data_IF_032346662950
#
_entry.id   IF_032346662950
#
_cell.length_a   1.000
_cell.length_b   1.000
_cell.length_c   1.000
_cell.angle_alpha   90.00
_cell.angle_beta   90.00
_cell.angle_gamma   90.00
#
_symmetry.space_group_name_H-M   'P 1'
#
loop_
_entity.id
_entity.type
_entity.pdbx_description
1 polymer ?
#
# COMPACT_ATOMS: atom_id res chain seq x y z
N UNK A 1 2.22 14.33 -4.71
CA UNK A 1 3.00 14.64 -3.58
C UNK A 1 2.94 13.18 -2.93
N UNK A 2 3.49 12.20 -2.29
CA UNK A 2 3.64 11.18 -1.96
C UNK A 2 3.99 10.34 -0.27
N UNK A 3 3.21 9.71 0.25
CA UNK A 3 3.91 8.73 1.14
C UNK A 3 3.83 7.42 1.54
N UNK A 4 5.12 7.32 1.97
CA UNK A 4 5.28 5.26 1.79
C UNK A 4 5.56 5.17 3.51
N UNK A 5 4.54 4.98 4.07
CA UNK A 5 4.58 3.29 5.59
C UNK A 5 4.03 2.31 5.38
N UNK A 6 4.61 1.28 6.36
CA UNK A 6 4.60 0.16 6.98
C UNK A 6 3.24 0.42 8.18
N UNK A 7 2.42 -0.98 7.93
CA UNK A 7 1.32 -1.67 8.50
C UNK A 7 1.22 -3.05 9.01
N UNK A 8 1.54 -3.23 10.30
CA UNK A 8 1.73 -4.37 10.62
C UNK A 8 0.41 -5.72 9.90
N UNK A 9 -0.72 -5.27 9.84
CA UNK A 9 -1.63 -5.91 9.27
C UNK A 9 -2.88 -5.67 8.30
N UNK A 10 -3.65 -6.69 7.61
CA UNK A 10 -4.53 -6.63 6.40
C UNK A 10 -6.10 -5.36 7.19
N UNK A 11 -5.80 -5.26 8.50
CA UNK A 11 -6.58 -4.49 9.34
C UNK A 11 -6.53 -3.29 9.25
N UNK A 12 -5.32 -2.97 9.18
CA UNK A 12 -4.79 -1.32 9.17
C UNK A 12 -4.92 -1.09 8.16
N UNK A 13 -4.37 -1.66 7.00
CA UNK A 13 -4.06 -1.56 5.44
C UNK A 13 -5.29 -1.35 5.01
N UNK A 14 -6.81 -1.78 5.48
CA UNK A 14 -8.14 -1.56 4.87
C UNK A 14 -8.26 -0.43 5.93
N UNK A 15 -8.16 -0.29 6.60
CA UNK A 15 -8.60 1.03 7.42
C UNK A 15 -8.23 2.39 6.80
N UNK A 16 -7.03 2.26 5.62
CA UNK A 16 -6.29 3.55 5.13
C UNK A 16 -7.16 3.44 4.04
N UNK A 17 -7.71 2.33 3.47
CA UNK A 17 -7.83 2.05 1.81
C UNK A 17 -9.30 3.00 2.63
N UNK A 18 -10.53 2.53 3.33
CA UNK A 18 -11.54 2.97 3.83
C UNK A 18 -11.24 4.57 3.84
N UNK A 19 -10.44 4.85 4.62
CA UNK A 19 -10.10 6.31 5.31
C UNK A 19 -10.06 6.96 3.44
N UNK A 20 -9.11 6.74 2.84
CA UNK A 20 -8.83 7.25 1.27
C UNK A 20 -9.95 7.32 0.62
N UNK A 21 -10.83 6.29 0.32
CA UNK A 21 -11.98 6.47 -0.58
C UNK A 21 -13.30 7.46 -0.13
N UNK A 22 -12.92 7.74 1.43
CA UNK A 22 -14.14 8.94 2.01
C UNK A 22 -13.12 10.27 1.86
N UNK A 23 -12.15 10.53 1.29
CA UNK A 23 -11.46 11.89 1.05
C UNK A 23 -11.28 12.43 -0.08
N UNK A 24 -12.35 12.22 -1.01
CA UNK A 24 -12.77 12.63 -2.15
C UNK A 24 -11.84 14.25 -2.66
N UNK A 25 -11.12 14.95 -1.62
CA UNK A 25 -10.31 15.96 -2.19
C UNK A 25 -8.52 15.20 -2.33
N UNK A 26 -8.89 14.44 -1.91
CA UNK A 26 -6.48 13.84 -1.91
C UNK A 26 -6.99 13.38 -3.31
N UNK A 27 -7.78 13.61 -3.80
CA UNK A 27 -7.11 13.94 -5.98
C UNK A 27 -5.78 12.88 -6.36
N UNK A 28 -6.11 11.27 -5.71
CA UNK A 28 -5.58 10.36 -5.77
C UNK A 28 -5.04 9.89 -7.52
N UNK A 29 -3.40 9.46 -7.57
CA UNK A 29 -3.09 9.63 -8.71
C UNK A 29 -3.37 7.74 -8.47
N UNK A 30 -2.51 7.64 -7.77
CA UNK A 30 -2.14 6.20 -7.39
C UNK A 30 -1.83 5.79 -5.85
N UNK A 31 -2.27 4.38 -5.80
CA UNK A 31 -1.94 3.59 -4.42
C UNK A 31 -1.84 2.15 -5.15
N UNK A 32 -0.21 1.85 -4.34
CA UNK A 32 0.43 0.64 -4.48
C UNK A 32 0.56 -0.05 -2.90
N UNK A 33 0.06 -1.00 -3.14
CA UNK A 33 -0.03 -2.38 -1.66
C UNK A 33 0.91 -3.47 -2.19
N UNK A 34 1.94 -3.52 -1.36
CA UNK A 34 2.93 -4.38 -1.35
C UNK A 34 3.15 -5.51 0.01
N UNK A 35 3.04 -6.47 0.02
CA UNK A 35 3.07 -7.22 0.83
C UNK A 35 4.38 -7.52 1.24
N UNK A 36 4.86 -7.67 2.47
CA UNK A 36 6.38 -8.66 2.81
C UNK A 36 5.80 -9.46 4.18
N UNK A 37 6.51 -10.74 3.84
CA UNK A 37 6.17 -11.92 4.43
C UNK A 37 5.64 -11.48 5.97
N UNK A 38 5.30 -10.48 6.65
CA UNK A 38 5.30 -10.05 7.77
C UNK A 38 5.04 -8.49 8.10
N UNK A 39 4.73 -7.78 7.32
CA UNK A 39 3.67 -6.45 6.93
C UNK A 39 3.49 -5.86 5.63
N UNK A 40 2.83 -4.86 5.46
CA UNK A 40 2.55 -4.56 4.52
C UNK A 40 3.13 -3.32 4.05
N UNK A 41 3.25 -2.88 2.75
CA UNK A 41 3.86 -1.39 2.95
C UNK A 41 3.04 -0.49 1.47
N UNK A 42 2.81 0.70 1.88
CA UNK A 42 1.75 1.79 1.39
C UNK A 42 2.39 2.75 0.85
N UNK A 43 2.19 2.99 -0.90
CA UNK A 43 2.43 4.02 -1.02
C UNK A 43 1.86 4.85 -1.95
N UNK A 44 1.43 5.63 -1.19
CA UNK A 44 0.09 6.58 -1.67
C UNK A 44 0.72 7.63 -2.29
N UNK A 45 0.26 7.89 -3.94
CA UNK A 45 0.78 8.92 -4.64
C UNK A 45 -0.41 9.77 -4.99
N UNK A 46 0.02 11.44 -4.58
CA UNK A 46 -1.56 12.45 -4.58
C UNK A 46 -1.03 13.25 -5.90
N UNK A 47 -2.13 13.29 -6.98
CA UNK A 47 -2.17 14.47 -8.01
C UNK A 47 -1.60 15.70 -7.99
N UNK A 48 -2.23 16.39 -6.80
CA UNK A 48 -2.01 17.92 -5.75
C UNK A 48 -1.30 17.71 -4.51
N UNK A 49 -0.65 18.55 -4.13
CA UNK A 49 -0.05 18.66 -2.56
C UNK A 49 -1.59 18.91 -1.93
N UNK A 50 -1.57 18.55 -0.83
CA UNK A 50 -2.43 18.56 -0.19
C UNK A 50 -2.40 20.03 0.83
N UNK A 51 -3.32 21.11 1.66
CA UNK A 51 -2.64 22.02 2.15
C UNK A 51 -2.16 21.73 3.64
N UNK A 52 -1.73 22.35 4.38
CA UNK A 52 -0.30 22.00 5.38
C UNK A 52 -1.36 21.65 6.44
N UNK A 53 -2.54 21.95 6.80
CA UNK A 53 -3.66 20.82 8.02
C UNK A 53 -3.57 19.68 7.11
N UNK A 54 -4.32 19.79 6.07
CA UNK A 54 -4.19 18.21 6.00
C UNK A 54 -3.33 16.80 5.48
N UNK A 55 -2.11 17.71 4.95
CA UNK A 55 -0.92 16.96 5.31
C UNK A 55 -0.50 16.08 6.23
N UNK A 56 -0.79 17.44 7.92
CA UNK A 56 -0.37 17.27 9.12
C UNK A 56 -1.63 15.96 9.37
N UNK A 57 -2.92 16.42 9.59
CA UNK A 57 -3.86 15.53 9.84
C UNK A 57 -3.40 14.04 8.68
N UNK A 58 -3.65 14.09 7.73
CA UNK A 58 -3.38 12.82 7.03
C UNK A 58 -1.55 11.73 7.80
N UNK A 59 -0.72 12.48 8.23
CA UNK A 59 0.50 11.86 8.25
C UNK A 59 -0.11 11.68 9.83
N UNK A 60 -0.60 12.19 10.82
CA UNK A 60 -1.04 11.90 11.84
C UNK A 60 -1.43 10.67 12.24
N UNK A 61 -2.78 10.26 11.10
CA UNK A 61 -3.25 8.73 10.94
C UNK A 61 -2.89 8.00 10.31
N UNK A 62 -1.39 8.66 9.49
CA UNK A 62 -0.78 7.37 8.93
C UNK A 62 0.07 6.94 10.33
N UNK A 63 0.20 7.68 11.17
CA UNK A 63 1.69 7.63 12.33
C UNK A 63 1.16 6.86 13.51
N UNK A 64 -0.29 6.97 13.28
CA UNK A 64 -1.09 6.51 14.43
C UNK A 64 -1.33 4.94 14.04
N UNK A 65 -1.44 4.45 13.00
CA UNK A 65 -2.24 3.56 12.27
C UNK A 65 -0.46 2.45 11.59
N UNK A 66 0.76 3.50 11.61
CA UNK A 66 1.71 2.26 11.00
C UNK A 66 3.01 3.27 11.10
N UNK A 67 3.95 3.47 10.43
CA UNK A 67 5.18 4.07 10.80
C UNK A 67 5.79 4.33 9.22
N UNK A 68 6.28 5.39 9.02
CA UNK A 68 7.09 5.58 8.21
C UNK A 68 7.58 4.75 7.71
N UNK A 69 7.86 4.23 6.27
CA UNK A 69 8.79 3.15 5.85
C UNK A 69 9.92 4.03 4.70
N UNK A 70 11.42 3.18 5.52
CA UNK A 70 12.66 3.41 4.32
C UNK A 70 12.58 2.57 3.46
N UNK A 71 12.98 3.42 2.21
CA UNK A 71 12.65 2.73 0.50
C UNK A 71 14.19 2.00 0.75
N UNK A 72 13.76 0.25 0.66
CA UNK A 72 14.50 -0.34 0.33
C UNK A 72 15.07 -0.05 -1.29
N UNK A 73 16.59 -0.53 -2.17
CA UNK A 73 16.65 0.10 -3.61
C UNK A 73 15.56 -1.16 -4.17
N UNK A 74 15.24 -2.11 -3.68
CA UNK A 74 14.28 -3.48 -4.26
C UNK A 74 12.53 -3.01 -4.52
N UNK A 75 12.35 -2.67 -3.42
CA UNK A 75 11.15 -1.83 -3.62
C UNK A 75 11.09 0.05 -3.80
N UNK A 76 12.19 0.62 -3.93
CA UNK A 76 12.34 1.78 -4.63
C UNK A 76 12.36 1.44 -6.60
N UNK A 77 13.00 0.46 -6.33
CA UNK A 77 13.62 -0.27 -8.45
C UNK A 77 11.68 -0.39 -8.92
N UNK A 78 10.58 -1.12 -7.58
CA UNK A 78 9.46 -1.90 -8.12
C UNK A 78 8.64 -0.44 -8.21
N UNK A 79 8.84 0.44 -7.52
CA UNK A 79 7.62 1.09 -7.51
C UNK A 79 7.68 2.31 -8.26
N UNK A 80 9.10 2.74 -8.83
CA UNK A 80 9.84 3.22 -9.98
C UNK A 80 8.90 2.76 -11.19
N UNK A 81 9.38 1.27 -11.31
CA UNK A 81 8.80 0.63 -12.88
C UNK A 81 7.33 0.60 -12.80
N UNK A 82 6.78 0.34 -11.91
CA UNK A 82 5.12 0.96 -11.94
C UNK A 82 4.70 1.91 -11.83
N UNK A 83 5.58 2.76 -11.91
CA UNK A 83 5.31 4.43 -12.15
C UNK A 83 5.95 5.19 -13.61
N UNK A 84 6.61 4.00 -14.34
CA UNK A 84 6.56 4.17 -15.61
C UNK A 84 5.61 3.67 -16.52
N UNK A 85 4.79 2.16 -15.74
CA UNK A 85 3.73 1.92 -16.67
C UNK A 85 3.94 -0.06 -16.79
N UNK A 86 5.22 -0.28 -15.57
CA UNK A 86 5.43 -1.53 -15.78
C UNK A 86 3.92 -2.05 -15.58
N UNK A 87 3.53 -3.85 -16.16
CA UNK A 87 2.45 -4.31 -15.06
C UNK A 87 3.49 -4.84 -14.28
N UNK A 88 1.75 -4.84 -13.21
CA UNK A 88 2.26 -6.01 -11.89
C UNK A 88 3.03 -7.22 -11.74
N UNK A 89 2.62 -7.54 -13.00
CA UNK A 89 3.19 -8.87 -13.07
C UNK A 89 4.90 -9.33 -13.43
N UNK A 90 5.31 -8.29 -14.03
CA UNK A 90 6.63 -8.32 -14.36
C UNK A 90 7.34 -7.52 -13.51
N UNK A 91 6.67 -6.69 -12.64
CA UNK A 91 7.55 -6.16 -11.78
C UNK A 91 7.74 -6.94 -10.51
N UNK A 92 6.58 -7.70 -10.28
CA UNK A 92 6.87 -8.84 -9.35
C UNK A 92 7.92 -9.87 -9.62
N UNK A 93 7.75 -10.73 -11.09
CA UNK A 93 8.69 -11.40 -11.49
C UNK A 93 10.15 -11.11 -11.75
N UNK A 94 10.91 -9.58 -11.67
CA UNK A 94 11.72 -8.65 -12.18
C UNK A 94 12.37 -8.53 -10.70
N UNK A 95 11.72 -7.77 -9.84
CA UNK A 95 12.10 -7.25 -8.49
C UNK A 95 12.03 -7.99 -7.25
N UNK A 96 10.72 -9.71 -7.38
CA UNK A 96 11.02 -10.14 -6.17
C UNK A 96 10.02 -10.09 -5.45
N UNK A 97 9.27 -8.56 -5.08
CA UNK A 97 8.56 -7.98 -4.42
C UNK A 97 7.04 -8.25 -4.92
N UNK A 98 6.10 -8.80 -3.64
CA UNK A 98 4.59 -9.40 -3.56
C UNK A 98 3.73 -7.84 -3.96
N UNK A 99 3.64 -7.77 -4.92
CA UNK A 99 2.49 -6.48 -5.21
C UNK A 99 1.15 -7.04 -5.44
N UNK A 100 0.45 -6.46 -4.48
CA UNK A 100 -1.08 -6.88 -3.65
C UNK A 100 -1.68 -6.46 -5.14
N UNK A 101 -1.71 -5.02 -5.03
CA UNK A 101 -2.68 -3.85 -5.47
C UNK A 101 -1.57 -2.73 -6.18
N UNK A 102 -1.76 -2.36 -7.58
CA UNK A 102 -1.15 -1.05 -7.75
C UNK A 102 -2.46 -0.23 -8.84
N UNK A 103 -2.29 1.03 -8.77
CA UNK A 103 -3.22 2.16 -9.55
C UNK A 103 -4.37 2.59 -8.76
N UNK A 104 -5.92 2.37 -8.99
CA UNK A 104 -7.01 2.78 -8.25
C UNK A 104 -6.84 2.23 -7.24
N UNK A 105 -8.02 2.66 -6.06
CA UNK A 105 -7.94 2.24 -5.06
C UNK A 105 -8.71 0.88 -4.89
N UNK A 106 -8.45 -0.48 -4.67
CA UNK A 106 -8.88 -1.47 -4.64
C UNK A 106 -8.62 -2.77 -3.56
N UNK A 107 -9.95 -2.19 -2.96
CA UNK A 107 -9.89 -2.80 -1.44
C UNK A 107 -10.06 -4.12 -1.91
N UNK A 108 -11.15 -4.85 -2.67
CA UNK A 108 -10.99 -6.47 -2.90
C UNK A 108 -9.88 -7.12 -3.27
N UNK A 109 -9.02 -6.81 -4.13
CA UNK A 109 -7.20 -7.19 -4.20
C UNK A 109 -7.17 -7.46 -2.81
N UNK A 110 -6.75 -7.07 -1.61
CA UNK A 110 -6.02 -6.76 -0.90
C UNK A 110 -7.19 -8.10 0.12
N UNK A 111 -8.31 -8.49 -0.10
CA UNK A 111 -9.33 -9.40 0.66
C UNK A 111 -8.82 -10.72 -0.45
N UNK A 112 -8.60 -10.15 -1.32
CA UNK A 112 -8.80 -12.12 -2.33
C UNK A 112 -6.99 -12.38 -2.23
N UNK A 113 -5.89 -11.36 -2.10
CA UNK A 113 -5.04 -11.85 -1.65
C UNK A 113 -4.78 -12.46 -0.35
N UNK A 114 -5.38 -12.09 1.00
CA UNK A 114 -5.85 -12.67 2.09
C UNK A 114 -6.18 -14.01 2.18
N UNK A 115 -7.31 -13.73 1.12
CA UNK A 115 -8.32 -15.60 1.42
C UNK A 115 -7.09 -16.49 0.41
N UNK A 116 -6.15 -15.81 -0.66
CA UNK A 116 -5.72 -17.03 -1.28
C UNK A 116 -4.31 -17.55 -0.41
N UNK A 117 -3.90 -16.97 -0.14
CA UNK A 117 -2.74 -16.95 1.18
C UNK A 117 -2.78 -17.82 2.38
N UNK A 118 -4.10 -17.33 2.76
CA UNK A 118 -4.19 -18.29 3.85
C UNK A 118 -4.50 -19.72 3.54
N UNK A 119 -5.18 -20.07 2.80
CA UNK A 119 -5.57 -21.02 1.79
C UNK A 119 -4.61 -22.38 1.57
N UNK A 120 -3.70 -21.46 1.31
CA UNK A 120 -2.39 -21.99 1.16
C UNK A 120 -1.49 -22.56 2.09
N UNK A 121 -1.42 -22.07 3.18
CA UNK A 121 -0.99 -22.03 4.63
C UNK A 121 -1.48 -22.73 5.87
N UNK A 122 -2.85 -23.15 5.59
CA UNK A 122 -3.65 -23.59 7.01
C UNK A 122 -3.35 -23.20 7.61
N UNK A 123 -3.36 -22.11 8.49
CA UNK A 123 -3.14 -21.12 9.40
C UNK A 123 -3.15 -19.26 8.76
N UNK A 124 -3.37 -18.67 10.04
CA UNK A 124 -3.47 -17.39 9.28
C UNK A 124 -2.64 -16.31 10.13
N UNK A 125 -1.36 -16.21 9.28
CA UNK A 125 -0.07 -15.22 9.87
C UNK A 125 -1.03 -13.82 10.69
N UNK A 126 -0.16 -13.26 11.81
CA UNK A 126 -0.42 -12.22 11.91
C UNK A 126 -0.40 -10.72 11.30
N UNK A 127 0.51 -10.85 10.14
CA UNK A 127 -0.11 -9.78 9.09
C UNK A 127 -0.87 -9.90 7.82
N UNK A 128 -1.66 -10.57 8.01
CA UNK A 128 -2.94 -11.50 7.28
C UNK A 128 -4.42 -11.22 8.34
N UNK A 129 -4.40 -11.02 9.26
CA UNK A 129 -5.10 -10.64 10.40
C UNK A 129 -6.18 -9.11 10.40
#
# INVERSE_FOLDING_TARGET
MQYLYSFANTRLVIRLLTYLSAQQAFQLSSVTVIYLVDRWIMHISLKARLNHDADLDFRSFLNENGYPYVLTETVSQALSALAAGMSVTDVMNKYHVVVVSHGALQTADIEDFRARFVRGLGYCPPSLV
#
